data_IF_664093247180
#
_entry.id   IF_664093247180
#
_cell.length_a   1.000
_cell.length_b   1.000
_cell.length_c   1.000
_cell.angle_alpha   90.00
_cell.angle_beta   90.00
_cell.angle_gamma   90.00
#
_symmetry.space_group_name_H-M   'P 1'
#
loop_
_entity.id
_entity.type
_entity.pdbx_description
1 polymer ?
#
# COMPACT_ATOMS: atom_id res chain seq x y z
N UNK A 1 -10.05 -11.96 -15.70
CA UNK A 1 -10.37 -10.60 -14.51
C UNK A 1 -8.80 -9.87 -14.18
N UNK A 2 -9.55 -8.15 -14.51
CA UNK A 2 -8.74 -7.17 -14.47
C UNK A 2 -7.60 -7.02 -12.90
N UNK A 3 -6.65 -6.94 -12.99
CA UNK A 3 -5.81 -6.29 -11.82
C UNK A 3 -6.07 -5.03 -10.90
N UNK A 4 -7.09 -4.23 -11.05
CA UNK A 4 -7.98 -3.56 -9.98
C UNK A 4 -8.59 -3.84 -9.52
N UNK A 5 -9.41 -5.21 -10.00
CA UNK A 5 -10.48 -5.45 -9.43
C UNK A 5 -9.52 -6.74 -8.42
N UNK A 6 -9.13 -7.28 -8.32
CA UNK A 6 -8.13 -8.45 -7.69
C UNK A 6 -7.48 -7.41 -6.40
N UNK A 7 -7.19 -6.11 -6.63
CA UNK A 7 -6.78 -5.27 -5.64
C UNK A 7 -7.98 -4.64 -4.75
N UNK A 8 -9.11 -5.02 -5.18
CA UNK A 8 -10.45 -4.52 -4.06
C UNK A 8 -10.30 -2.90 -4.58
N UNK A 9 -9.80 -2.48 -4.96
CA UNK A 9 -10.07 -0.80 -5.58
C UNK A 9 -11.25 -0.62 -5.37
N UNK A 10 -11.46 0.78 -4.70
CA UNK A 10 -12.81 1.01 -4.86
C UNK A 10 -13.02 2.23 -5.72
N UNK A 11 -14.01 2.60 -6.74
CA UNK A 11 -14.50 2.94 -7.73
C UNK A 11 -14.93 4.50 -7.17
N UNK A 12 -15.17 4.72 -5.69
CA UNK A 12 -16.00 5.83 -5.42
C UNK A 12 -14.80 6.50 -4.79
N UNK A 13 -13.36 6.62 -4.73
CA UNK A 13 -12.04 7.01 -4.31
C UNK A 13 -11.20 7.19 -5.45
N UNK A 14 -10.55 7.92 -5.44
CA UNK A 14 -9.00 8.62 -5.97
C UNK A 14 -8.21 7.17 -5.81
N UNK A 15 -7.42 7.04 -6.56
CA UNK A 15 -6.54 5.62 -6.70
C UNK A 15 -5.31 6.49 -6.51
N UNK A 16 -4.69 6.82 -5.38
CA UNK A 16 -3.19 7.09 -5.45
C UNK A 16 -1.63 6.44 -5.96
N UNK A 17 -1.26 6.41 -7.24
CA UNK A 17 0.21 5.78 -7.76
C UNK A 17 1.00 6.18 -7.46
N UNK A 18 2.21 5.68 -6.65
CA UNK A 18 3.23 6.73 -6.46
C UNK A 18 4.54 6.03 -7.10
N UNK A 19 5.38 6.42 -7.75
CA UNK A 19 6.53 6.18 -8.09
C UNK A 19 5.98 4.96 -9.50
N UNK A 20 4.74 4.76 -9.72
CA UNK A 20 4.34 3.43 -10.83
C UNK A 20 5.36 3.67 -11.80
N UNK A 21 5.65 2.68 -12.80
CA UNK A 21 6.17 3.00 -13.72
C UNK A 21 5.08 2.63 -14.95
N UNK A 22 5.38 3.36 -16.17
CA UNK A 22 4.59 3.72 -16.88
C UNK A 22 3.94 2.26 -17.65
N UNK A 23 4.31 1.56 -18.06
CA UNK A 23 3.82 0.14 -18.21
C UNK A 23 2.59 -0.53 -17.27
N UNK A 24 2.80 -0.26 -16.41
CA UNK A 24 2.05 -0.43 -14.74
C UNK A 24 0.85 0.48 -14.42
N UNK A 25 1.32 1.50 -14.67
CA UNK A 25 0.03 2.74 -14.77
C UNK A 25 -0.69 2.87 -15.61
N UNK A 26 -0.64 2.20 -17.32
CA UNK A 26 -2.11 2.17 -17.82
C UNK A 26 -2.82 1.07 -17.48
N UNK A 27 -2.31 -0.11 -16.40
CA UNK A 27 -3.37 -1.20 -16.33
C UNK A 27 -4.59 -0.07 -15.14
N UNK A 28 -4.15 0.51 -14.75
CA UNK A 28 -5.07 1.32 -13.59
C UNK A 28 -5.78 2.53 -14.72
N UNK A 29 -5.49 2.53 -15.94
CA UNK A 29 -6.09 3.65 -16.61
C UNK A 29 -7.84 4.01 -16.88
N UNK A 30 -8.27 2.96 -15.89
CA UNK A 30 -9.85 2.80 -15.69
C UNK A 30 -10.62 3.64 -14.53
N UNK A 31 -9.37 4.22 -13.92
CA UNK A 31 -9.53 4.86 -12.23
C UNK A 31 -9.17 6.28 -12.03
N UNK A 32 -9.68 6.97 -11.50
CA UNK A 32 -9.41 8.46 -11.31
C UNK A 32 -7.75 8.36 -10.80
N UNK A 33 -6.47 8.11 -11.43
CA UNK A 33 -5.24 7.49 -10.98
C UNK A 33 -4.49 8.71 -10.63
N UNK A 34 -3.57 9.43 -9.59
CA UNK A 34 -3.58 10.40 -9.08
C UNK A 34 -1.99 9.94 -8.53
N UNK A 35 -1.07 10.98 -9.10
CA UNK A 35 0.60 10.74 -9.00
C UNK A 35 1.20 11.33 -7.57
N UNK A 36 0.34 12.35 -7.40
CA UNK A 36 0.79 13.17 -6.66
C UNK A 36 0.20 13.49 -5.06
N UNK A 37 0.71 12.95 -4.06
CA UNK A 37 0.02 12.59 -2.57
C UNK A 37 -0.73 14.48 -2.27
N UNK A 38 -1.65 13.88 -1.66
CA UNK A 38 -2.35 15.60 -1.53
C UNK A 38 -2.06 15.79 0.19
N UNK A 39 -2.22 17.34 0.04
CA UNK A 39 -1.68 18.37 1.05
C UNK A 39 -2.15 18.14 2.50
N UNK A 40 -3.55 18.15 2.40
CA UNK A 40 -4.23 18.16 3.30
C UNK A 40 -5.81 17.43 3.26
N UNK A 41 -5.68 16.24 2.12
CA UNK A 41 -6.80 15.51 1.77
C UNK A 41 -6.72 14.38 2.67
N UNK A 42 -6.89 13.07 3.13
CA UNK A 42 -6.88 11.90 3.97
C UNK A 42 -7.43 10.86 2.68
N UNK A 43 -6.13 10.29 2.74
CA UNK A 43 -5.85 9.00 1.68
C UNK A 43 -6.78 7.42 2.01
N UNK A 44 -7.75 7.64 1.07
CA UNK A 44 -8.62 5.65 1.28
C UNK A 44 -8.07 4.69 0.32
N UNK A 45 -7.31 5.17 -0.93
CA UNK A 45 -6.54 4.05 -1.32
C UNK A 45 -5.31 4.31 -2.57
N UNK A 46 -4.48 3.55 -1.78
CA UNK A 46 -2.89 3.75 -2.23
C UNK A 46 -1.94 2.65 -2.92
N UNK A 47 -1.76 2.87 -3.71
CA UNK A 47 -0.79 1.54 -4.38
C UNK A 47 0.82 2.60 -4.73
N UNK A 48 1.74 2.12 -3.58
CA UNK A 48 2.93 2.64 -3.73
C UNK A 48 4.20 1.54 -4.49
N UNK A 49 4.55 1.54 -5.47
CA UNK A 49 5.67 1.37 -6.17
C UNK A 49 7.18 1.46 -5.33
N UNK A 50 7.41 0.09 -4.74
CA UNK A 50 8.89 0.96 -4.28
C UNK A 50 10.25 -0.61 -4.87
N UNK A 51 10.92 0.11 -5.75
CA UNK A 51 12.03 -0.61 -6.42
C UNK A 51 12.98 -1.23 -5.51
N UNK A 52 13.32 -0.56 -4.82
CA UNK A 52 14.57 -1.19 -3.12
C UNK A 52 13.78 -0.37 -1.64
N UNK A 53 14.67 -0.82 -1.07
CA UNK A 53 13.61 -0.44 0.44
C UNK A 53 14.09 1.49 0.55
N UNK A 54 14.80 1.63 -0.36
CA UNK A 54 15.17 3.04 0.00
C UNK A 54 14.18 3.99 -0.57
N UNK A 55 13.69 3.65 -1.58
CA UNK A 55 12.38 4.16 -2.23
C UNK A 55 11.21 3.96 -1.40
N UNK A 56 11.08 2.50 -0.65
CA UNK A 56 9.93 2.61 0.02
C UNK A 56 9.98 3.15 1.13
N UNK A 57 11.64 3.85 2.60
CA UNK A 57 11.29 5.01 2.72
C UNK A 57 10.85 5.70 2.61
N UNK A 58 11.75 6.24 1.65
CA UNK A 58 11.47 8.02 1.06
C UNK A 58 9.78 8.24 1.17
N UNK A 59 9.24 7.14 0.54
CA UNK A 59 7.60 7.53 -0.25
C UNK A 59 6.63 7.11 1.12
N UNK A 60 6.82 6.19 2.03
CA UNK A 60 5.98 5.49 2.64
C UNK A 60 5.67 6.46 3.89
N UNK A 61 6.82 7.04 4.67
CA UNK A 61 6.68 7.90 5.54
C UNK A 61 5.92 9.32 4.91
N UNK A 62 6.04 9.86 3.85
CA UNK A 62 4.57 10.76 3.18
C UNK A 62 3.11 10.50 3.49
N UNK A 63 3.31 8.96 3.19
CA UNK A 63 1.44 8.52 3.15
C UNK A 63 1.28 7.80 4.36
N UNK A 64 2.03 7.59 5.21
CA UNK A 64 1.39 6.74 6.39
C UNK A 64 0.59 7.93 7.38
N UNK A 65 0.84 9.35 7.32
CA UNK A 65 0.04 10.39 8.31
C UNK A 65 -0.66 10.60 7.47
N UNK A 66 -1.31 10.14 6.24
CA UNK A 66 -2.61 10.46 5.34
C UNK A 66 -3.38 9.45 5.28
N UNK A 67 -3.14 7.99 5.67
CA UNK A 67 -3.68 7.19 5.27
C UNK A 67 -4.87 7.15 6.48
N UNK A 68 -6.36 6.77 5.78
CA UNK A 68 -7.69 6.38 6.71
C UNK A 68 -7.22 5.45 7.23
N UNK A 69 -7.84 5.11 8.67
CA UNK A 69 -8.07 3.90 9.15
C UNK A 69 -8.07 2.54 8.38
N UNK A 70 -9.36 2.59 7.90
CA UNK A 70 -9.94 1.64 6.50
C UNK A 70 -8.49 1.52 5.40
N UNK A 71 -7.93 2.40 5.42
CA UNK A 71 -6.97 2.84 3.91
C UNK A 71 -6.71 1.16 3.03
N UNK A 72 -6.89 1.25 2.04
CA UNK A 72 -6.12 0.14 1.20
C UNK A 72 -4.87 0.16 1.03
N UNK A 73 -4.28 0.46 1.59
CA UNK A 73 -2.59 0.50 1.50
C UNK A 73 -2.24 -0.76 0.74
N UNK A 74 -1.84 -0.41 -0.52
CA UNK A 74 -1.05 -1.24 -1.56
C UNK A 74 0.69 -0.66 -1.70
N UNK A 75 1.44 -2.08 -1.25
CA UNK A 75 2.84 -2.13 -1.37
C UNK A 75 3.01 -2.31 -2.50
N UNK A 76 3.83 -1.88 -3.92
CA UNK A 76 4.26 -2.85 -4.76
C UNK A 76 5.78 -3.01 -4.79
N UNK A 77 5.63 -3.89 -5.11
CA UNK A 77 7.69 -4.52 -5.26
C UNK A 77 8.12 -5.35 -6.24
N UNK A 78 9.15 -4.93 -6.71
CA UNK A 78 9.93 -6.07 -8.20
C UNK A 78 9.89 -8.05 -7.19
N UNK A 79 9.48 -8.71 -8.12
CA UNK A 79 9.02 -9.90 -8.17
C UNK A 79 10.76 -10.31 -8.08
N UNK A 80 11.48 -10.88 -7.91
CA UNK A 80 12.74 -12.21 -7.34
C UNK A 80 13.27 -12.47 -8.81
N UNK A 81 11.57 -13.04 -9.45
CA UNK A 81 11.69 -13.68 -10.73
C UNK A 81 11.77 -12.18 -12.26
N UNK A 82 11.76 -11.14 -11.63
CA UNK A 82 11.51 -10.26 -12.54
C UNK A 82 12.50 -10.11 -13.18
N UNK A 83 12.66 -8.67 -14.02
CA UNK A 83 13.80 -8.22 -14.82
C UNK A 83 14.58 -7.21 -13.85
N UNK A 84 14.11 -6.56 -12.60
CA UNK A 84 13.62 -5.50 -11.91
C UNK A 84 15.02 -6.01 -10.85
N UNK A 85 16.49 -5.58 -10.45
CA UNK A 85 16.91 -5.90 -9.33
C UNK A 85 16.61 -5.05 -8.01
N UNK A 86 15.82 -6.10 -7.23
CA UNK A 86 15.65 -5.64 -5.68
C UNK A 86 16.08 -5.72 -4.93
N UNK A 87 16.74 -4.97 -3.56
CA UNK A 87 16.93 -5.51 -2.01
C UNK A 87 15.78 -5.93 -1.16
N UNK A 88 14.53 -6.07 -1.99
CA UNK A 88 13.28 -5.79 -1.17
C UNK A 88 12.83 -7.36 -2.25
N UNK A 89 12.10 -8.18 -0.70
CA UNK A 89 11.12 -9.36 -1.09
C UNK A 89 9.73 -9.48 -0.48
N UNK A 90 8.72 -10.34 -1.05
CA UNK A 90 7.75 -10.70 0.06
C UNK A 90 8.22 -10.27 1.64
N UNK A 91 8.71 -11.37 1.53
CA UNK A 91 8.98 -11.57 3.33
C UNK A 91 10.59 -10.76 4.39
N UNK A 92 10.78 -9.45 3.24
CA UNK A 92 12.09 -8.64 3.90
C UNK A 92 11.79 -7.33 3.25
N UNK A 93 12.69 -6.26 3.67
CA UNK A 93 12.30 -5.13 3.31
C UNK A 93 11.23 -4.26 3.57
N UNK A 94 10.44 -4.53 4.41
CA UNK A 94 9.34 -3.82 5.15
C UNK A 94 9.40 -3.19 6.41
N UNK A 95 10.08 -3.40 6.97
CA UNK A 95 11.10 -2.82 8.42
C UNK A 95 10.34 -1.55 8.76
N UNK A 96 10.15 -0.58 8.15
CA UNK A 96 9.99 0.75 8.49
C UNK A 96 7.88 0.28 8.18
N UNK A 97 7.46 -0.58 7.55
CA UNK A 97 6.15 -0.29 7.59
C UNK A 97 5.76 -1.22 8.69
N UNK A 98 6.50 -2.24 8.84
CA UNK A 98 6.08 -2.62 10.26
C UNK A 98 6.60 -2.06 11.22
N UNK A 99 7.50 -1.02 11.78
CA UNK A 99 7.75 0.00 12.36
C UNK A 99 6.94 0.74 12.59
N UNK A 100 5.57 1.50 11.71
CA UNK A 100 4.63 2.04 11.57
C UNK A 100 3.46 1.37 11.89
N UNK A 101 3.32 0.24 12.77
CA UNK A 101 2.68 -0.64 12.87
C UNK A 101 1.56 -0.91 11.94
N UNK A 102 2.21 -1.85 10.79
CA UNK A 102 1.41 -2.39 9.20
C UNK A 102 1.77 -3.31 9.62
N UNK A 103 0.67 -4.13 9.43
CA UNK A 103 1.16 -6.01 8.83
C UNK A 103 0.42 -6.49 7.82
N UNK A 104 0.90 -7.22 6.82
CA UNK A 104 0.54 -7.69 5.56
C UNK A 104 -0.61 -8.80 5.71
N UNK A 105 -1.59 -8.65 4.95
CA UNK A 105 -2.61 -9.66 4.90
C UNK A 105 -2.86 -10.04 3.37
N UNK A 106 -2.56 -9.24 2.45
CA UNK A 106 -2.49 -10.13 1.16
C UNK A 106 -2.10 -9.88 -0.16
N UNK A 107 -0.98 -10.78 -0.67
CA UNK A 107 -0.20 -10.45 -1.62
C UNK A 107 -1.19 -10.91 -3.26
N UNK A 108 -0.78 -9.49 -4.40
CA UNK A 108 -1.14 -10.10 -5.30
C UNK A 108 -0.10 -9.98 -6.36
N UNK A 109 -0.09 -10.66 -7.60
CA UNK A 109 0.64 -10.33 -8.87
C UNK A 109 0.22 -9.11 -9.47
N UNK A 110 1.05 -8.22 -9.74
CA UNK A 110 0.42 -6.88 -10.39
C UNK A 110 0.68 -7.69 -12.28
N UNK A 111 1.87 -7.87 -12.65
CA UNK A 111 2.44 -8.44 -14.26
C UNK A 111 3.99 -9.18 -13.57
N UNK A 112 4.43 -9.70 -14.70
CA UNK A 112 5.69 -10.24 -14.66
C UNK A 112 6.67 -9.98 -13.60
N UNK A 113 7.00 -8.68 -13.46
CA UNK A 113 7.81 -7.89 -13.05
C UNK A 113 7.41 -7.59 -11.49
N UNK A 114 6.45 -7.26 -11.36
CA UNK A 114 5.67 -6.84 -10.15
C UNK A 114 4.58 -7.35 -9.04
N UNK A 115 4.92 -7.27 -7.81
CA UNK A 115 4.03 -8.08 -6.73
C UNK A 115 3.16 -6.82 -5.89
N UNK A 116 2.33 -6.75 -5.75
CA UNK A 116 1.34 -5.70 -4.57
C UNK A 116 1.26 -6.67 -3.47
N UNK A 117 1.81 -6.31 -1.90
CA UNK A 117 1.84 -6.79 -0.82
C UNK A 117 0.39 -5.38 -0.36
N UNK A 118 -0.46 -6.05 0.43
CA UNK A 118 -1.30 -5.32 1.16
C UNK A 118 -0.94 -4.57 2.49
N UNK A 119 -0.95 -3.97 2.92
CA UNK A 119 -1.05 -3.49 4.18
C UNK A 119 -1.86 -3.21 4.78
N UNK A 120 -2.52 -3.44 6.15
CA UNK A 120 -3.25 -2.83 6.99
C UNK A 120 -2.78 -2.35 8.63
N UNK A 121 -3.44 -1.22 9.05
CA UNK A 121 -2.89 -0.74 10.55
C UNK A 121 -3.00 -2.35 11.62
N UNK A 122 -2.51 -2.65 12.20
CA UNK A 122 -2.09 -3.34 13.35
C UNK A 122 -3.18 -2.98 14.33
N UNK A 123 -3.98 -4.20 14.91
CA UNK A 123 -4.57 -3.20 16.23
C UNK A 123 -3.84 -2.48 17.03
N UNK A 124 -3.16 -2.30 17.36
CA UNK A 124 -1.87 -1.35 18.17
C UNK A 124 -1.24 -0.39 17.40
N UNK A 125 -1.89 0.07 16.49
CA UNK A 125 -1.68 1.75 16.05
C UNK A 125 -2.02 2.52 17.30
N UNK A 126 -1.27 3.32 18.09
CA UNK A 126 -2.03 4.55 18.54
C UNK A 126 -2.28 5.50 17.56
N UNK A 127 -3.64 5.94 17.96
CA UNK A 127 -3.76 7.24 17.36
C UNK A 127 -3.33 8.60 18.10
N UNK A 128 -3.38 9.34 16.77
CA UNK A 128 -1.89 10.71 17.51
C UNK A 128 -2.70 11.19 18.87
N UNK A 129 -3.73 11.19 19.42
CA UNK A 129 -4.71 11.30 20.97
C UNK A 129 -4.92 10.15 21.91
N UNK A 130 -3.82 9.12 21.42
CA UNK A 130 -4.01 8.32 22.71
C UNK A 130 -4.93 6.80 22.40
N UNK A 131 -6.13 7.52 21.52
CA UNK A 131 -7.15 5.99 21.51
C UNK A 131 -6.48 5.32 20.63
N UNK A 132 -6.83 4.27 21.09
CA UNK A 132 -6.87 2.73 20.23
C UNK A 132 -7.89 2.79 19.05
N UNK A 133 -7.50 2.92 17.70
CA UNK A 133 -8.18 2.92 16.85
C UNK A 133 -9.35 1.02 16.48
N UNK A 134 -9.34 0.65 17.67
CA UNK A 134 -10.12 -0.17 17.94
C UNK A 134 -11.10 -0.72 19.05
N UNK A 135 -12.37 -0.33 18.85
CA UNK A 135 -13.23 -0.56 20.00
C UNK A 135 -14.30 -1.38 19.39
N UNK A 136 -14.12 -2.40 18.82
CA UNK A 136 -15.55 -3.54 18.61
C UNK A 136 -14.52 -4.70 19.22
N UNK A 137 -15.99 -5.33 20.25
CA UNK A 137 -15.43 -6.66 20.99
C UNK A 137 -15.46 -7.72 19.52
N UNK A 138 -14.79 -8.59 19.65
CA UNK A 138 -14.49 -10.41 19.66
C UNK A 138 -14.54 -10.82 20.47
N UNK A 139 -15.17 -10.87 22.05
CA UNK A 139 -15.04 -12.22 22.61
C UNK A 139 -15.60 -13.01 21.44
N UNK A 140 -14.92 -14.49 20.96
CA UNK A 140 -15.34 -15.90 20.55
C UNK A 140 -14.45 -17.11 21.55
N UNK A 141 -15.34 -17.37 22.37
CA UNK A 141 -15.04 -18.59 23.13
C UNK A 141 -14.36 -19.89 22.37
#
# INVERSE_FOLDING_TARGET
MSIPAKLKLKDDAPLWLINAPDQVAKLFTAFDSKTTLPKKQAVAQVILFAADKAGLEQHFTGIEGKLLPDALLWLAYPKKSGKIKSDMTRDAGWDVVFAAGYEPVMQIAIDEDWSALRFRPSGDIKDRYGTYLWSSGRQRG
#
